data_IF_533389558095
#
_entry.id   IF_533389558095
#
_cell.length_a   1.000
_cell.length_b   1.000
_cell.length_c   1.000
_cell.angle_alpha   90.00
_cell.angle_beta   90.00
_cell.angle_gamma   90.00
#
_symmetry.space_group_name_H-M   'P 1'
#
loop_
_entity.id
_entity.type
_entity.pdbx_description
1 polymer ?
#
# COMPACT_ATOMS: atom_id res chain seq x y z
N UNK A 1 11.03 12.71 0.57
CA UNK A 1 11.65 13.63 0.09
C UNK A 1 12.33 12.63 -1.27
N UNK A 2 12.25 13.39 -2.47
CA UNK A 2 12.43 12.74 -3.94
C UNK A 2 14.22 12.45 -4.10
N UNK A 3 14.85 13.49 -3.39
CA UNK A 3 16.10 13.63 -2.85
C UNK A 3 16.91 12.96 -1.75
N UNK A 4 16.22 12.03 -1.07
CA UNK A 4 16.60 11.94 0.62
C UNK A 4 17.28 12.42 1.28
N UNK A 5 16.84 14.24 1.26
CA UNK A 5 17.55 15.03 2.25
C UNK A 5 16.87 16.46 2.36
N UNK A 6 16.57 16.70 3.47
CA UNK A 6 16.29 18.40 3.70
C UNK A 6 16.15 18.75 2.38
N UNK A 7 14.70 19.64 1.93
CA UNK A 7 15.12 20.95 1.30
C UNK A 7 16.00 22.02 1.67
N UNK A 8 17.05 22.10 0.97
CA UNK A 8 17.57 23.58 1.14
C UNK A 8 16.97 24.91 1.21
N UNK A 9 17.20 25.73 2.15
CA UNK A 9 16.28 27.26 2.04
C UNK A 9 16.64 27.45 0.52
N UNK A 10 17.32 27.20 -0.46
CA UNK A 10 17.24 27.79 -1.18
C UNK A 10 16.83 27.01 -2.57
N UNK A 11 16.80 25.90 -2.40
CA UNK A 11 16.21 24.75 -3.46
C UNK A 11 14.80 24.48 -3.36
N UNK A 12 14.21 25.14 -2.37
CA UNK A 12 12.75 25.44 -2.23
C UNK A 12 12.71 26.53 -2.73
N UNK A 13 12.73 27.75 -2.45
CA UNK A 13 12.79 29.12 -3.01
C UNK A 13 12.63 29.03 -4.49
N UNK A 14 13.76 28.59 -5.23
CA UNK A 14 13.92 28.20 -6.56
C UNK A 14 12.53 27.26 -7.04
N UNK A 15 12.45 26.18 -6.28
CA UNK A 15 11.47 25.41 -6.92
C UNK A 15 9.86 25.93 -6.24
N UNK A 16 9.47 26.44 -5.70
CA UNK A 16 8.31 27.50 -5.25
C UNK A 16 8.29 28.09 -6.57
N UNK A 17 9.21 29.41 -6.95
CA UNK A 17 9.31 29.99 -7.81
C UNK A 17 9.05 30.21 -8.99
N UNK A 18 9.75 28.67 -8.97
CA UNK A 18 9.25 28.13 -10.86
C UNK A 18 7.59 27.43 -10.79
N UNK A 19 7.38 26.73 -9.80
CA UNK A 19 6.20 26.02 -9.65
C UNK A 19 4.76 27.24 -10.39
N UNK A 20 5.55 28.39 -9.27
CA UNK A 20 4.21 29.61 -9.40
C UNK A 20 4.39 30.26 -10.96
N UNK A 21 5.61 30.33 -11.29
CA UNK A 21 5.61 31.13 -12.52
C UNK A 21 5.41 30.54 -13.72
N UNK A 22 5.29 29.16 -13.87
CA UNK A 22 4.91 27.93 -14.66
C UNK A 22 3.85 27.40 -14.41
N UNK A 23 3.18 27.46 -13.50
CA UNK A 23 1.55 26.56 -12.98
C UNK A 23 1.78 25.28 -13.43
N UNK A 24 3.13 24.84 -12.93
CA UNK A 24 3.30 23.35 -13.42
C UNK A 24 2.39 22.21 -12.46
N UNK A 25 1.90 21.40 -13.32
CA UNK A 25 1.34 20.03 -12.77
C UNK A 25 2.30 19.58 -12.18
N UNK A 26 1.58 18.92 -10.69
CA UNK A 26 2.77 18.32 -10.02
C UNK A 26 3.41 16.94 -10.66
N UNK A 27 3.09 16.54 -11.52
CA UNK A 27 3.65 15.55 -12.88
C UNK A 27 5.24 15.58 -13.43
N UNK A 28 4.94 17.46 -13.75
CA UNK A 28 5.94 18.57 -14.47
C UNK A 28 7.20 18.27 -13.69
N UNK A 29 6.74 19.12 -12.13
CA UNK A 29 7.46 18.89 -10.98
C UNK A 29 8.59 17.74 -10.63
N UNK A 30 7.76 16.48 -11.15
CA UNK A 30 8.11 15.32 -10.76
C UNK A 30 9.15 14.65 -11.84
N UNK A 31 8.73 15.00 -13.12
CA UNK A 31 9.70 14.94 -14.17
C UNK A 31 11.19 16.13 -14.20
N UNK A 32 10.90 17.10 -13.20
CA UNK A 32 12.23 17.76 -13.37
C UNK A 32 13.05 17.99 -12.18
N UNK A 33 12.80 17.09 -11.23
CA UNK A 33 12.84 16.49 -10.53
C UNK A 33 14.10 15.02 -10.35
N UNK A 34 13.30 14.42 -11.30
CA UNK A 34 13.49 13.03 -11.66
C UNK A 34 14.68 12.78 -13.05
N UNK A 35 14.97 14.33 -13.59
CA UNK A 35 15.54 14.58 -14.82
C UNK A 35 17.06 15.18 -14.39
N UNK A 36 16.73 15.63 -12.90
CA UNK A 36 18.42 16.12 -12.47
C UNK A 36 19.62 16.05 -12.30
N UNK A 37 20.32 16.13 -12.44
CA UNK A 37 21.53 15.49 -12.78
C UNK A 37 22.22 14.56 -10.88
N UNK A 38 21.46 15.43 -9.77
CA UNK A 38 21.55 14.86 -8.42
C UNK A 38 20.75 13.91 -8.36
N UNK A 39 19.21 14.18 -8.70
CA UNK A 39 18.72 12.42 -8.71
C UNK A 39 19.25 11.38 -9.64
N UNK A 40 19.95 11.99 -10.85
CA UNK A 40 20.70 10.59 -11.61
C UNK A 40 21.78 10.15 -10.97
N UNK A 41 22.43 11.06 -10.40
CA UNK A 41 23.65 10.59 -9.53
C UNK A 41 23.33 9.28 -8.35
N UNK A 42 22.29 9.89 -7.86
CA UNK A 42 21.81 9.17 -6.64
C UNK A 42 20.67 8.00 -6.85
N UNK A 43 20.17 8.18 -8.21
CA UNK A 43 19.52 7.16 -8.92
C UNK A 43 20.57 6.03 -9.82
N UNK A 44 22.00 6.64 -10.07
CA UNK A 44 22.91 5.72 -10.32
C UNK A 44 23.97 4.88 -9.65
N UNK A 45 23.82 5.55 -8.37
CA UNK A 45 24.40 4.68 -7.17
C UNK A 45 23.74 3.56 -6.17
N UNK A 46 22.60 3.62 -7.09
CA UNK A 46 21.65 1.90 -6.79
C UNK A 46 21.32 1.25 -7.96
N UNK A 47 20.87 0.03 -8.23
CA UNK A 47 20.95 -0.96 -9.38
C UNK A 47 19.91 -0.14 -10.14
N UNK A 48 20.10 -0.02 -11.31
CA UNK A 48 19.01 0.48 -12.14
C UNK A 48 16.91 -0.41 -11.84
N UNK A 49 16.28 0.39 -11.84
CA UNK A 49 15.01 -0.58 -11.32
C UNK A 49 14.71 -1.19 -13.07
N UNK A 50 13.73 -2.42 -12.93
CA UNK A 50 13.88 -3.09 -14.13
C UNK A 50 12.12 -3.09 -14.07
N UNK A 51 11.60 -2.01 -15.53
CA UNK A 51 10.70 -2.41 -16.01
C UNK A 51 9.71 -3.75 -16.24
N UNK A 52 9.10 -4.20 -15.94
CA UNK A 52 8.42 -5.32 -15.39
C UNK A 52 6.86 -5.12 -16.05
N UNK A 53 6.36 -5.82 -17.41
CA UNK A 53 5.01 -5.69 -18.00
C UNK A 53 4.24 -6.41 -17.55
N UNK A 54 3.45 -6.28 -16.69
CA UNK A 54 2.28 -6.93 -15.83
C UNK A 54 1.05 -7.19 -16.60
N UNK A 55 0.88 -7.40 -17.65
CA UNK A 55 -0.26 -7.28 -19.09
C UNK A 55 -0.72 -6.74 -18.48
N UNK A 56 -0.39 -5.35 -19.09
CA UNK A 56 -0.97 -3.81 -19.66
C UNK A 56 -0.76 -2.80 -18.79
N UNK A 57 -0.23 -3.15 -17.73
CA UNK A 57 0.56 -1.76 -16.94
C UNK A 57 2.27 -1.98 -16.15
N UNK A 58 2.72 -1.61 -16.24
CA UNK A 58 4.34 -1.36 -16.23
C UNK A 58 4.57 -1.34 -14.67
N UNK A 59 5.01 -2.36 -13.98
CA UNK A 59 5.72 -1.79 -12.51
C UNK A 59 7.41 -1.41 -12.25
N UNK A 60 7.82 -0.85 -11.81
CA UNK A 60 9.61 -0.74 -11.31
C UNK A 60 10.13 -1.64 -10.27
N UNK A 61 10.76 -2.51 -10.47
CA UNK A 61 11.16 -3.92 -9.81
C UNK A 61 12.78 -3.75 -9.36
N UNK A 62 13.28 -3.74 -8.30
CA UNK A 62 14.48 -3.24 -8.18
C UNK A 62 15.40 -4.93 -8.15
N UNK A 63 16.20 -5.14 -9.15
CA UNK A 63 17.03 -6.66 -9.32
C UNK A 63 17.39 -6.62 -7.66
N UNK A 64 18.06 -5.83 -6.41
CA UNK A 64 18.80 -6.59 -5.70
C UNK A 64 17.35 -7.24 -4.38
N UNK A 65 15.91 -6.60 -4.49
CA UNK A 65 14.80 -7.07 -3.80
C UNK A 65 14.36 -8.18 -3.90
N UNK A 66 14.79 -9.37 -2.81
CA UNK A 66 14.54 -10.75 -2.74
C UNK A 66 13.19 -10.81 -2.84
N UNK A 67 12.48 -10.23 -1.88
CA UNK A 67 10.99 -10.28 -1.54
C UNK A 67 9.99 -10.53 -2.75
N UNK A 68 9.62 -9.13 -2.85
CA UNK A 68 8.95 -8.74 -3.84
C UNK A 68 9.24 -8.37 -5.31
N UNK A 69 10.56 -8.11 -5.59
CA UNK A 69 10.61 -7.50 -6.80
C UNK A 69 11.22 -9.12 -7.19
N UNK A 70 11.66 -10.04 -6.61
CA UNK A 70 12.06 -10.80 -7.08
C UNK A 70 10.93 -11.86 -7.90
N UNK A 71 9.80 -12.06 -6.55
CA UNK A 71 8.32 -12.93 -7.70
C UNK A 71 8.14 -11.83 -8.66
N UNK A 72 7.83 -10.71 -8.96
CA UNK A 72 7.35 -10.27 -9.53
C UNK A 72 8.67 -10.41 -10.89
N UNK A 73 9.88 -10.07 -10.90
CA UNK A 73 10.77 -10.80 -11.57
C UNK A 73 10.74 -11.71 -12.36
N UNK A 74 10.56 -13.03 -11.59
CA UNK A 74 10.63 -14.36 -11.80
C UNK A 74 9.59 -14.66 -12.61
N UNK A 75 8.57 -14.55 -12.24
CA UNK A 75 6.64 -14.85 -12.37
C UNK A 75 6.07 -14.18 -13.09
N UNK A 76 6.01 -12.78 -13.07
CA UNK A 76 5.57 -11.50 -13.58
C UNK A 76 4.37 -11.60 -13.05
N UNK A 77 4.33 -12.36 -11.85
CA UNK A 77 2.90 -12.59 -10.96
C UNK A 77 3.72 -12.39 -9.50
N UNK A 78 2.63 -11.63 -8.55
CA UNK A 78 2.47 -11.90 -7.12
C UNK A 78 1.71 -11.60 -6.48
N UNK A 79 1.27 -12.88 -5.84
CA UNK A 79 -0.48 -12.53 -4.67
C UNK A 79 -1.23 -13.40 -5.94
N UNK A 80 -1.56 -14.00 -7.13
CA UNK A 80 -2.37 -14.15 -7.96
C UNK A 80 -3.96 -14.41 -7.19
N UNK A 81 -3.83 -14.69 -6.33
CA UNK A 81 -5.51 -15.03 -5.41
C UNK A 81 -6.04 -14.29 -5.24
N UNK A 82 -5.09 -12.42 -4.34
CA UNK A 82 -5.69 -12.06 -3.85
C UNK A 82 -5.71 -10.40 -5.45
N UNK A 83 -4.83 -10.55 -6.40
CA UNK A 83 -4.75 -9.68 -7.49
C UNK A 83 -6.05 -9.76 -8.34
N UNK A 84 -6.37 -10.51 -8.25
CA UNK A 84 -7.38 -11.42 -9.38
C UNK A 84 -8.79 -10.86 -8.67
N UNK A 85 -8.80 -10.84 -7.32
CA UNK A 85 -10.05 -10.53 -6.38
C UNK A 85 -9.94 -9.61 -6.23
N UNK A 86 -9.14 -8.32 -5.81
CA UNK A 86 -9.11 -7.24 -6.00
C UNK A 86 -9.39 -6.37 -7.42
N UNK A 87 -8.84 -7.12 -8.52
CA UNK A 87 -9.03 -6.54 -10.06
C UNK A 87 -10.35 -6.63 -9.87
N UNK A 88 -11.32 -7.69 -9.70
CA UNK A 88 -12.95 -7.94 -9.46
C UNK A 88 -13.72 -6.68 -8.81
N UNK A 89 -13.21 -6.13 -8.08
CA UNK A 89 -14.01 -5.54 -7.46
C UNK A 89 -13.67 -3.82 -7.78
N UNK A 90 -12.58 -3.70 -8.74
CA UNK A 90 -12.59 -2.83 -9.09
C UNK A 90 -13.52 -2.35 -10.45
N UNK A 91 -13.83 -1.28 -10.55
CA UNK A 91 -14.34 -0.45 -11.98
C UNK A 91 -14.08 0.73 -12.19
N UNK A 92 -14.43 1.12 -13.28
CA UNK A 92 -14.30 2.41 -14.50
C UNK A 92 -14.77 3.52 -13.43
N UNK A 93 -13.52 4.80 -13.14
CA UNK A 93 -14.20 5.48 -12.03
C UNK A 93 -14.27 5.27 -10.57
N UNK A 94 -13.51 3.88 -10.27
CA UNK A 94 -12.99 3.64 -8.83
C UNK A 94 -12.37 4.73 -8.08
N UNK A 95 -12.61 5.07 -6.69
CA UNK A 95 -11.95 5.02 -5.82
C UNK A 95 -10.95 4.57 -5.04
N UNK A 96 -9.91 4.26 -5.11
CA UNK A 96 -9.27 3.10 -4.43
C UNK A 96 -7.95 3.81 -3.44
N UNK A 97 -8.23 3.01 -2.10
CA UNK A 97 -6.72 3.34 -1.22
C UNK A 97 -5.91 2.10 -1.38
N UNK A 98 -4.47 2.16 -1.46
CA UNK A 98 -3.68 1.14 -1.28
C UNK A 98 -2.43 2.06 -0.39
N UNK A 99 -2.68 0.53 1.46
CA UNK A 99 -2.27 1.21 2.13
C UNK A 99 -1.41 0.30 2.22
N UNK A 100 0.01 0.61 1.92
CA UNK A 100 1.77 -0.34 1.91
C UNK A 100 1.58 -0.69 0.65
N UNK A 101 1.64 0.78 -0.37
CA UNK A 101 1.62 0.91 -1.78
C UNK A 101 2.97 0.01 -2.43
N UNK A 102 3.91 -0.27 -1.83
CA UNK A 102 5.18 -0.74 -1.62
C UNK A 102 5.69 -0.56 -3.48
N UNK A 103 5.89 -1.27 -4.13
CA UNK A 103 6.80 -0.81 -5.65
C UNK A 103 5.32 -0.41 -6.53
N UNK A 104 4.04 -0.49 -5.91
CA UNK A 104 3.07 -0.26 -6.67
C UNK A 104 2.48 -1.33 -7.54
N UNK A 105 2.54 -2.58 -6.87
CA UNK A 105 1.88 -3.37 -7.46
C UNK A 105 0.39 -3.30 -7.62
N UNK A 106 -0.44 -2.93 -6.63
CA UNK A 106 -1.44 -2.70 -6.62
C UNK A 106 -2.03 -1.67 -7.09
N UNK A 107 -1.24 -0.41 -6.96
CA UNK A 107 -1.73 0.69 -7.52
C UNK A 107 -1.77 1.18 -8.74
N UNK A 108 -0.55 0.28 -9.37
CA UNK A 108 -0.52 0.27 -10.77
C UNK A 108 -2.01 -0.02 -12.22
N UNK A 109 -2.30 -1.59 -11.18
CA UNK A 109 -3.22 -2.50 -11.34
C UNK A 109 -4.70 -1.60 -11.49
N UNK A 110 -4.80 -0.57 -9.96
CA UNK A 110 -6.29 -0.11 -9.56
C UNK A 110 -6.08 0.90 -10.58
N UNK A 111 -4.97 1.85 -11.13
CA UNK A 111 -4.98 3.10 -11.69
C UNK A 111 -5.02 2.99 -13.43
N UNK A 112 -4.75 1.58 -13.66
CA UNK A 112 -5.35 1.23 -15.10
C UNK A 112 -6.46 0.54 -15.43
N UNK A 113 -6.95 -0.19 -14.28
CA UNK A 113 -8.81 0.08 -14.54
C UNK A 113 -9.49 0.95 -13.89
N UNK A 114 -9.62 1.87 -12.81
CA UNK A 114 -9.99 2.99 -12.93
C UNK A 114 -10.12 3.85 -13.71
N UNK A 115 -8.81 4.09 -14.32
CA UNK A 115 -9.16 5.28 -15.70
C UNK A 115 -8.86 6.73 -15.35
N UNK A 116 -9.47 7.57 -16.12
CA UNK A 116 -9.10 9.24 -16.23
C UNK A 116 -10.06 9.50 -14.86
N UNK A 117 -11.29 9.08 -15.24
CA UNK A 117 -11.82 9.60 -14.12
C UNK A 117 -11.95 8.91 -12.47
N UNK A 118 -11.71 7.75 -12.75
CA UNK A 118 -10.88 6.98 -11.22
C UNK A 118 -10.08 8.22 -10.48
N UNK A 119 -9.57 7.42 -8.97
CA UNK A 119 -8.48 8.06 -8.23
C UNK A 119 -7.80 6.70 -7.35
N UNK A 120 -6.61 6.81 -7.24
CA UNK A 120 -5.73 6.33 -6.65
C UNK A 120 -4.78 7.12 -5.34
N UNK A 121 -5.49 6.74 -4.16
CA UNK A 121 -4.10 7.27 -3.27
C UNK A 121 -3.42 5.89 -2.60
N UNK A 122 -2.29 6.06 -2.61
CA UNK A 122 -0.99 5.37 -2.89
C UNK A 122 -0.55 5.53 -1.55
N UNK A 123 -0.78 5.17 -0.18
CA UNK A 123 0.06 5.29 1.18
C UNK A 123 1.54 4.56 1.27
N UNK A 124 2.74 5.10 1.12
CA UNK A 124 4.09 4.56 1.33
C UNK A 124 4.86 5.36 1.93
N UNK A 125 5.01 4.66 3.41
CA UNK A 125 6.48 5.72 3.90
C UNK A 125 8.00 6.06 3.49
N UNK A 126 8.28 4.32 2.84
CA UNK A 126 9.52 4.21 2.46
C UNK A 126 10.12 4.82 1.15
N UNK A 127 11.16 6.13 1.37
CA UNK A 127 11.77 6.93 0.39
C UNK A 127 12.35 5.91 -0.66
N UNK A 128 12.76 4.70 -0.97
CA UNK A 128 13.16 3.94 -1.82
C UNK A 128 11.72 2.97 -2.33
N UNK A 129 10.43 3.25 -2.00
CA UNK A 129 9.34 2.82 -2.54
C UNK A 129 8.62 3.83 -3.26
N UNK A 130 9.09 4.94 -3.02
CA UNK A 130 8.99 6.28 -3.97
C UNK A 130 9.17 6.05 -5.72
N UNK A 131 10.39 5.82 -5.47
CA UNK A 131 11.42 5.98 -6.52
C UNK A 131 10.81 4.81 -7.48
N UNK A 132 9.90 3.77 -6.79
CA UNK A 132 9.37 2.87 -7.97
C UNK A 132 7.97 3.12 -8.55
N UNK A 133 7.16 3.57 -6.94
CA UNK A 133 5.76 4.24 -7.53
C UNK A 133 6.10 5.25 -8.36
N UNK A 134 6.69 6.47 -8.49
CA UNK A 134 6.55 7.24 -9.34
C UNK A 134 7.22 7.20 -10.39
N UNK A 135 8.33 6.11 -11.27
CA UNK A 135 8.57 5.79 -12.13
C UNK A 135 7.49 5.39 -12.94
N UNK A 136 6.79 4.05 -12.29
CA UNK A 136 5.87 3.36 -12.10
C UNK A 136 4.80 4.62 -13.11
N UNK A 137 4.29 5.45 -12.25
CA UNK A 137 2.90 6.46 -12.74
C UNK A 137 3.55 7.19 -14.02
N UNK A 138 4.81 7.59 -14.29
CA UNK A 138 5.22 7.72 -15.19
C UNK A 138 5.47 6.98 -16.81
N UNK A 139 6.08 5.76 -16.49
CA UNK A 139 5.86 4.69 -17.56
C UNK A 139 4.45 4.32 -17.88
N UNK A 140 3.46 4.36 -17.40
CA UNK A 140 2.49 3.94 -17.47
C UNK A 140 1.66 5.44 -18.05
N UNK A 141 1.98 6.35 -17.68
CA UNK A 141 1.34 7.92 -18.35
C UNK A 141 -0.18 8.03 -17.14
N UNK A 142 0.25 7.49 -16.12
CA UNK A 142 -1.36 7.91 -15.14
C UNK A 142 -1.30 8.95 -15.03
N UNK A 143 -2.47 10.14 -14.88
CA UNK A 143 -2.57 11.03 -14.11
C UNK A 143 -3.26 10.71 -12.49
N UNK A 144 -4.59 10.02 -12.55
CA UNK A 144 -5.25 9.43 -11.65
C UNK A 144 -4.72 8.72 -10.34
N UNK A 145 -3.10 8.76 -10.03
CA UNK A 145 -2.68 8.60 -9.18
C UNK A 145 -2.04 9.25 -7.64
N UNK A 146 -2.55 9.32 -6.96
CA UNK A 146 -1.60 10.14 -5.46
C UNK A 146 -0.89 9.44 -4.56
N UNK A 147 0.16 9.60 -4.56
CA UNK A 147 1.34 9.23 -3.51
C UNK A 147 1.55 10.42 -2.55
N UNK A 148 0.93 9.46 -1.21
CA UNK A 148 0.86 9.69 -0.11
C UNK A 148 2.45 9.20 0.81
N UNK A 149 3.22 10.21 1.53
CA UNK A 149 4.50 9.90 1.83
C UNK A 149 4.70 9.42 2.96
N UNK A 150 3.54 8.81 3.84
CA UNK A 150 3.26 8.64 5.39
C UNK A 150 3.01 7.52 5.62
N UNK A 151 3.19 6.69 6.62
CA UNK A 151 2.38 5.68 7.41
C UNK A 151 1.16 6.09 7.62
N UNK A 152 -0.05 5.28 7.55
CA UNK A 152 -1.43 4.92 7.86
C UNK A 152 -1.32 5.01 9.19
N UNK A 153 -1.68 6.20 10.38
CA UNK A 153 -2.11 5.45 11.69
C UNK A 153 -3.31 6.45 11.93
N UNK A 154 -3.42 5.92 13.44
CA UNK A 154 -4.55 6.58 14.56
C UNK A 154 -4.23 8.32 15.31
N UNK A 155 -3.14 8.37 14.64
CA UNK A 155 -2.70 9.77 14.92
C UNK A 155 -1.05 11.00 14.09
N UNK A 156 -1.49 12.04 13.97
CA UNK A 156 0.23 12.56 13.43
C UNK A 156 1.29 12.40 14.61
N UNK A 157 2.53 12.10 13.71
CA UNK A 157 3.80 11.66 14.49
C UNK A 157 4.81 11.17 13.42
N UNK A 158 5.54 10.38 14.10
CA UNK A 158 6.82 10.11 13.72
C UNK A 158 7.31 8.70 14.47
N UNK A 159 7.54 7.60 13.41
CA UNK A 159 7.55 6.57 13.78
C UNK A 159 9.18 5.58 13.49
N UNK A 160 9.81 4.82 13.71
CA UNK A 160 11.07 4.42 13.16
C UNK A 160 10.89 3.29 12.40
N UNK A 161 11.13 3.73 11.13
CA UNK A 161 10.89 2.31 10.00
C UNK A 161 11.96 1.76 9.90
N UNK A 162 12.29 0.35 10.03
CA UNK A 162 13.73 -0.39 9.44
C UNK A 162 13.52 -0.84 8.01
N UNK A 163 14.34 -0.14 7.42
CA UNK A 163 14.67 -0.37 6.04
C UNK A 163 15.84 -1.62 6.00
N UNK A 164 15.67 -2.78 5.55
CA UNK A 164 16.71 -3.63 4.68
C UNK A 164 16.99 -2.95 3.42
N UNK A 165 18.57 -2.29 3.38
CA UNK A 165 18.73 -1.74 2.21
C UNK A 165 18.39 -2.36 0.68
N UNK A 166 18.10 -3.74 0.81
CA UNK A 166 18.49 -4.93 -0.33
C UNK A 166 16.91 -5.22 0.15
N UNK A 167 16.17 -4.18 0.48
CA UNK A 167 14.21 -4.77 0.38
C UNK A 167 13.46 -4.00 -0.05
N UNK A 168 12.20 -3.87 -0.39
CA UNK A 168 11.10 -3.16 -0.58
C UNK A 168 10.17 -3.00 0.66
N UNK A 169 10.58 -4.34 1.35
CA UNK A 169 9.28 -4.44 2.61
C UNK A 169 10.23 -3.64 3.85
N UNK A 170 9.76 -2.12 4.33
CA UNK A 170 10.07 -2.13 5.82
C UNK A 170 9.33 -2.65 6.72
N UNK A 171 9.92 -3.35 8.24
CA UNK A 171 9.54 -3.80 9.10
C UNK A 171 9.26 -2.12 10.13
N UNK A 172 8.58 -1.82 10.89
CA UNK A 172 8.66 -0.60 11.38
C UNK A 172 8.24 -1.65 12.88
N UNK A 173 9.51 -0.91 13.40
CA UNK A 173 9.44 -1.29 14.97
C UNK A 173 10.38 -2.26 15.27
N UNK A 174 10.92 -3.44 14.96
CA UNK A 174 11.59 -4.77 14.83
C UNK A 174 13.16 -4.61 14.67
N UNK A 175 14.10 -4.22 15.10
CA UNK A 175 15.55 -3.96 15.14
C UNK A 175 15.84 -5.44 14.65
N UNK A 176 16.74 -5.74 13.34
CA UNK A 176 16.75 -6.13 12.65
C UNK A 176 18.50 -6.57 12.89
N UNK A 177 19.08 -7.71 12.79
CA UNK A 177 20.50 -8.03 12.89
C UNK A 177 20.93 -8.06 11.41
N UNK A 178 21.31 -7.00 11.04
CA UNK A 178 21.97 -6.90 9.88
C UNK A 178 22.05 -5.23 9.80
N UNK A 179 22.63 -4.98 7.93
CA UNK A 179 22.67 -3.59 7.20
C UNK A 179 21.34 -3.00 7.42
N UNK A 180 20.31 -2.76 8.22
CA UNK A 180 19.65 -2.25 8.08
C UNK A 180 19.52 -0.21 8.83
N UNK A 181 18.97 0.67 7.92
CA UNK A 181 18.94 2.04 8.33
C UNK A 181 17.40 1.75 9.18
N UNK A 182 17.44 2.59 10.13
CA UNK A 182 16.27 2.98 10.80
C UNK A 182 16.13 4.57 10.30
N UNK A 183 15.04 4.59 9.70
CA UNK A 183 14.41 5.84 9.09
C UNK A 183 13.06 6.24 9.82
N UNK A 184 13.31 7.74 10.18
CA UNK A 184 12.08 8.51 10.77
C UNK A 184 10.55 8.57 9.40
N UNK A 185 9.39 7.99 9.78
CA UNK A 185 8.74 8.05 8.90
C UNK A 185 7.58 8.96 9.33
N UNK A 186 7.11 10.03 8.72
CA UNK A 186 5.90 10.65 9.24
C UNK A 186 4.75 9.73 9.64
N UNK A 187 3.54 10.02 10.44
CA UNK A 187 2.48 9.49 10.42
C UNK A 187 1.02 10.03 9.93
N UNK A 188 0.27 9.98 10.01
CA UNK A 188 -0.83 10.43 9.72
C UNK A 188 -2.23 9.36 9.41
N UNK A 189 -3.24 10.22 10.34
CA UNK A 189 -4.61 10.06 9.88
C UNK A 189 -5.20 9.82 8.83
N UNK A 190 -5.56 8.68 7.62
CA UNK A 190 -6.48 8.52 6.59
C UNK A 190 -7.69 9.57 6.75
N UNK A 191 -8.60 9.21 7.79
CA UNK A 191 -9.99 10.26 7.91
C UNK A 191 -9.14 11.85 7.84
N UNK A 192 -8.09 12.06 8.12
CA UNK A 192 -7.92 13.78 8.01
C UNK A 192 -7.34 14.02 6.75
N UNK A 193 -6.53 13.26 6.15
CA UNK A 193 -5.90 12.98 5.12
C UNK A 193 -6.64 13.43 3.59
N UNK A 194 -7.55 12.40 3.58
CA UNK A 194 -8.60 12.03 2.59
C UNK A 194 -10.66 12.88 2.95
N UNK A 195 -10.63 13.42 4.24
CA UNK A 195 -11.81 13.63 4.80
C UNK A 195 -12.65 14.07 3.59
N UNK A 196 -11.96 14.77 2.59
CA UNK A 196 -13.01 15.63 1.37
C UNK A 196 -13.34 14.65 0.23
N UNK A 197 -12.93 13.40 0.54
CA UNK A 197 -12.98 12.58 -0.46
C UNK A 197 -14.65 12.74 -1.50
N UNK A 198 -14.85 12.67 -2.63
CA UNK A 198 -16.41 12.37 -2.80
C UNK A 198 -17.22 10.80 -2.67
N UNK A 199 -15.74 10.08 -2.82
CA UNK A 199 -16.30 8.41 -2.64
C UNK A 199 -14.48 7.60 -2.26
N UNK A 200 -15.12 6.51 -1.98
CA UNK A 200 -14.01 5.39 -1.86
C UNK A 200 -14.48 4.34 -1.80
N UNK A 201 -13.97 3.48 -2.99
CA UNK A 201 -14.82 2.15 -3.75
C UNK A 201 -14.16 0.91 -3.09
N UNK A 202 -12.99 1.00 -2.67
CA UNK A 202 -12.07 -0.33 -2.57
C UNK A 202 -10.64 0.29 -1.39
N UNK A 203 -10.41 -0.76 -0.55
CA UNK A 203 -9.35 -0.38 0.35
C UNK A 203 -8.18 -1.52 0.12
N UNK A 204 -7.09 -1.58 -0.09
CA UNK A 204 -5.91 -2.24 0.31
C UNK A 204 -5.79 -1.84 1.57
N UNK A 205 -5.18 -2.74 2.60
CA UNK A 205 -3.94 -2.72 3.20
C UNK A 205 -3.53 -3.85 3.72
N UNK A 206 -2.50 -3.46 3.81
CA UNK A 206 -1.13 -4.36 3.88
C UNK A 206 0.36 -3.82 4.19
N UNK A 207 0.57 -3.48 5.75
CA UNK A 207 1.58 -2.67 6.58
C UNK A 207 2.02 -3.62 7.39
N UNK A 208 2.56 -4.58 7.39
CA UNK A 208 3.72 -5.56 8.32
C UNK A 208 3.03 -5.68 9.73
N UNK A 209 2.06 -5.62 9.85
CA UNK A 209 1.44 -5.86 11.37
C UNK A 209 0.15 -4.34 12.02
N UNK A 210 0.81 -3.24 11.17
CA UNK A 210 0.10 -1.92 12.02
C UNK A 210 -1.26 -2.22 11.36
N UNK A 211 -2.20 -2.96 10.49
CA UNK A 211 -3.30 -2.69 10.05
C UNK A 211 -4.19 -2.46 11.15
N UNK A 212 -4.38 -2.48 12.61
CA UNK A 212 -5.46 -2.40 13.54
C UNK A 212 -5.38 -0.50 13.44
N UNK A 213 -3.94 -0.36 13.23
CA UNK A 213 -3.37 1.35 14.43
C UNK A 213 -4.06 2.20 12.47
N UNK A 214 -3.88 1.80 11.31
CA UNK A 214 -4.70 2.53 10.31
C UNK A 214 -5.72 1.99 10.04
N UNK A 215 -6.50 0.82 10.47
CA UNK A 215 -7.77 0.69 10.77
C UNK A 215 -8.62 2.20 11.59
N UNK A 216 -8.12 2.01 12.39
CA UNK A 216 -8.39 3.16 13.72
C UNK A 216 -8.43 4.42 12.76
N UNK A 217 -7.33 4.82 12.34
CA UNK A 217 -7.16 6.13 11.63
C UNK A 217 -7.77 6.41 10.49
N UNK A 218 -8.60 5.41 9.95
CA UNK A 218 -9.64 5.44 8.56
C UNK A 218 -11.39 4.99 9.09
N UNK A 219 -11.35 5.10 10.30
CA UNK A 219 -12.42 4.50 10.77
C UNK A 219 -13.99 5.45 10.31
N UNK A 220 -13.79 6.57 10.22
CA UNK A 220 -14.79 7.60 9.54
C UNK A 220 -15.02 7.21 7.90
N UNK A 221 -14.06 7.37 7.15
CA UNK A 221 -14.17 6.92 5.90
C UNK A 221 -14.73 5.40 5.65
N UNK A 222 -14.05 4.62 6.43
CA UNK A 222 -14.76 3.20 6.32
C UNK A 222 -16.19 3.47 6.32
N UNK A 223 -16.86 4.01 7.38
CA UNK A 223 -18.70 4.32 7.53
C UNK A 223 -18.72 4.89 6.75
N UNK A 224 -18.03 6.71 6.80
CA UNK A 224 -19.02 6.96 5.51
C UNK A 224 -19.28 6.48 3.75
N UNK A 225 -18.06 6.19 3.67
CA UNK A 225 -18.14 5.01 2.06
C UNK A 225 -18.01 4.12 1.90
N UNK A 226 -18.44 3.13 3.23
CA UNK A 226 -18.48 1.78 2.84
C UNK A 226 -17.78 0.30 1.65
N UNK A 227 -15.99 1.15 1.65
CA UNK A 227 -15.73 0.24 0.80
C UNK A 227 -16.06 -1.28 0.90
N UNK A 228 -15.22 -1.92 -0.01
CA UNK A 228 -15.07 -3.20 -0.44
C UNK A 228 -13.75 -3.04 0.51
N UNK A 229 -13.03 -3.53 1.66
CA UNK A 229 -11.95 -3.58 1.89
C UNK A 229 -10.88 -4.98 1.67
N UNK A 230 -9.97 -5.47 1.44
CA UNK A 230 -9.07 -6.17 1.04
C UNK A 230 -7.69 -5.88 1.89
N UNK A 231 -7.65 -7.12 3.25
CA UNK A 231 -6.77 -6.54 4.27
C UNK A 231 -5.67 -7.86 4.46
N UNK A 232 -4.54 -7.98 4.55
CA UNK A 232 -3.58 -8.73 5.19
C UNK A 232 -3.82 -9.00 6.46
N UNK A 233 -3.77 -9.99 7.16
CA UNK A 233 -4.28 -10.23 8.62
C UNK A 233 -2.83 -11.38 8.88
N UNK A 234 -1.38 -10.84 9.62
CA UNK A 234 -0.63 -11.65 10.31
C UNK A 234 -1.22 -11.63 11.95
N UNK A 235 -1.25 -12.31 12.57
CA UNK A 235 -1.60 -12.57 13.92
C UNK A 235 0.14 -12.27 15.00
N UNK A 236 1.35 -12.69 13.93
CA UNK A 236 2.38 -12.18 14.54
C UNK A 236 3.07 -10.48 14.06
N UNK A 237 2.53 -10.41 13.09
CA UNK A 237 3.16 -9.22 12.52
C UNK A 237 2.84 -7.90 13.32
N UNK A 238 0.88 -8.31 13.76
CA UNK A 238 0.24 -7.54 14.44
C UNK A 238 1.06 -7.58 16.17
N UNK A 239 1.44 -8.78 16.40
CA UNK A 239 1.60 -8.44 18.30
C UNK A 239 3.37 -8.09 18.16
N UNK A 240 3.72 -8.23 17.02
CA UNK A 240 5.43 -7.97 16.96
C UNK A 240 5.40 -6.31 17.12
N UNK A 241 4.55 -5.60 17.07
CA UNK A 241 4.03 -4.15 16.43
C UNK A 241 3.15 -4.09 18.07
N UNK A 242 3.10 -5.09 18.91
CA UNK A 242 2.06 -4.38 20.37
C UNK A 242 1.03 -4.06 20.08
N UNK A 243 0.07 -4.58 19.16
CA UNK A 243 -1.08 -5.00 18.63
C UNK A 243 -2.29 -5.81 19.28
N UNK A 244 -3.42 -6.24 19.42
CA UNK A 244 -3.46 -7.28 19.69
C UNK A 244 -4.53 -7.68 17.92
N UNK A 245 -4.00 -9.11 18.08
CA UNK A 245 -5.01 -9.21 16.51
C UNK A 245 -6.32 -9.85 16.60
N UNK A 246 -6.93 -10.25 17.78
CA UNK A 246 -8.43 -10.43 18.43
C UNK A 246 -9.05 -8.94 18.29
N UNK A 247 -8.25 -7.77 18.56
CA UNK A 247 -8.99 -6.54 18.65
C UNK A 247 -9.26 -5.98 17.11
N UNK A 248 -8.22 -6.64 16.33
CA UNK A 248 -8.64 -6.73 15.06
C UNK A 248 -9.32 -6.83 14.17
N UNK A 249 -9.29 -7.88 14.75
CA UNK A 249 -10.75 -8.92 14.15
C UNK A 249 -11.87 -8.71 14.71
N UNK A 250 -12.06 -8.37 15.86
CA UNK A 250 -13.07 -7.80 16.49
C UNK A 250 -13.68 -5.81 15.75
N UNK A 251 -12.64 -5.17 15.29
CA UNK A 251 -13.26 -4.36 14.61
C UNK A 251 -13.02 -3.96 12.85
N UNK A 252 -12.99 -5.65 12.03
CA UNK A 252 -12.96 -6.00 10.75
C UNK A 252 -15.09 -6.68 11.26
N UNK A 253 -14.74 -7.26 11.84
CA UNK A 253 -16.46 -8.13 12.20
C UNK A 253 -17.70 -7.16 12.63
N UNK A 254 -16.96 -5.88 13.62
CA UNK A 254 -18.21 -4.72 13.87
C UNK A 254 -18.17 -4.17 12.20
N UNK A 255 -17.31 -4.31 11.61
CA UNK A 255 -17.75 -3.06 10.07
C UNK A 255 -18.28 -3.85 9.02
N UNK A 256 -17.93 -5.40 8.79
CA UNK A 256 -18.86 -6.35 8.24
C UNK A 256 -18.83 -7.43 8.99
N UNK A 257 -20.38 -8.21 8.63
CA UNK A 257 -20.12 -10.32 8.79
C UNK A 257 -20.26 -10.57 7.54
N UNK A 258 -19.85 -10.10 6.46
CA UNK A 258 -19.32 -10.69 5.22
C UNK A 258 -17.69 -10.94 5.14
N UNK A 259 -16.86 -11.60 5.69
CA UNK A 259 -15.67 -11.80 5.94
C UNK A 259 -15.41 -13.23 4.89
N UNK A 260 -14.44 -13.17 4.14
CA UNK A 260 -13.60 -13.74 3.11
C UNK A 260 -12.54 -14.35 3.16
N UNK A 261 -11.56 -15.22 4.11
CA UNK A 261 -10.03 -16.06 3.11
C UNK A 261 -9.77 -16.31 2.35
N UNK A 262 -9.33 -15.70 1.38
CA UNK A 262 -8.78 -15.93 0.12
C UNK A 262 -7.33 -16.74 0.14
N UNK A 263 -7.61 -17.98 0.04
CA UNK A 263 -6.25 -19.06 -0.22
C UNK A 263 -5.24 -19.24 -1.19
N UNK A 264 -4.46 -19.27 -1.08
CA UNK A 264 -3.11 -19.09 -2.32
C UNK A 264 -3.06 -20.44 -3.28
N UNK A 265 -4.31 -21.63 -2.97
CA UNK A 265 -5.01 -22.58 -3.79
C UNK A 265 -5.97 -21.98 -4.71
N UNK A 266 -6.39 -20.77 -4.52
CA UNK A 266 -7.40 -20.00 -5.48
C UNK A 266 -8.94 -20.62 -4.70
N UNK A 267 -8.81 -21.25 -3.01
CA UNK A 267 -9.72 -21.64 -2.46
C UNK A 267 -10.37 -20.69 -1.56
N UNK A 268 -11.86 -19.85 -1.40
CA UNK A 268 -12.21 -19.39 -0.57
C UNK A 268 -12.54 -19.70 0.53
N UNK A 269 -12.71 -18.98 1.88
CA UNK A 269 -13.41 -19.35 2.73
C UNK A 269 -14.50 -18.58 3.76
N UNK A 270 -15.93 -18.35 4.03
CA UNK A 270 -16.04 -17.30 4.65
C UNK A 270 -15.91 -17.64 6.16
N UNK A 271 -15.75 -16.66 6.58
CA UNK A 271 -15.93 -16.55 8.43
C UNK A 271 -17.18 -15.59 8.68
N UNK A 272 -17.95 -16.02 10.02
CA UNK A 272 -18.71 -15.32 10.79
C UNK A 272 -18.23 -15.01 12.14
N UNK A 273 -17.48 -15.28 12.33
CA UNK A 273 -16.73 -14.62 13.95
C UNK A 273 -15.54 -14.46 13.87
N UNK A 274 -14.69 -13.80 14.51
CA UNK A 274 -13.00 -13.79 15.12
C UNK A 274 -12.70 -15.12 15.19
N UNK A 275 -13.29 -16.04 15.90
CA UNK A 275 -13.02 -17.27 16.13
C UNK A 275 -12.49 -18.03 14.92
N UNK A 276 -13.52 -18.00 14.43
CA UNK A 276 -13.26 -18.88 12.99
C UNK A 276 -12.40 -18.35 12.15
N UNK A 277 -11.81 -17.18 12.20
CA UNK A 277 -10.77 -16.97 11.49
C UNK A 277 -9.92 -17.05 11.97
N UNK A 278 -9.43 -17.20 13.42
CA UNK A 278 -8.05 -17.38 13.96
C UNK A 278 -7.98 -19.32 13.81
N UNK A 279 -8.85 -20.03 13.92
CA UNK A 279 -8.82 -21.24 13.52
C UNK A 279 -8.42 -21.79 11.97
N UNK A 280 -9.16 -21.25 11.17
CA UNK A 280 -8.87 -20.85 9.55
C UNK A 280 -6.87 -20.71 9.62
N UNK A 281 -6.51 -20.05 10.39
CA UNK A 281 -5.01 -19.46 10.55
C UNK A 281 -4.12 -20.62 10.93
N UNK A 282 -4.40 -20.82 12.24
CA UNK A 282 -3.86 -22.47 12.74
C UNK A 282 -4.25 -23.27 11.79
N UNK A 283 -5.16 -23.63 11.07
CA UNK A 283 -5.45 -24.39 10.20
C UNK A 283 -4.06 -24.40 8.81
N UNK A 284 -3.93 -23.65 8.60
CA UNK A 284 -3.72 -22.67 7.72
C UNK A 284 -1.64 -22.87 7.39
N UNK A 285 -1.75 -22.60 9.00
CA UNK A 285 -0.13 -22.29 9.65
C UNK A 285 0.24 -24.08 9.46
N UNK A 286 -0.46 -24.73 10.29
CA UNK A 286 -0.44 -26.65 10.51
C UNK A 286 -0.07 -27.15 9.57
N UNK A 287 -0.80 -26.73 8.27
CA UNK A 287 -0.89 -27.37 6.67
C UNK A 287 0.49 -27.30 6.30
N UNK A 288 1.06 -25.50 5.92
CA UNK A 288 2.42 -25.28 5.85
C UNK A 288 3.56 -25.60 6.43
N UNK A 289 3.29 -26.10 8.26
CA UNK A 289 4.14 -26.24 8.81
C UNK A 289 5.25 -24.99 9.48
N UNK A 290 4.58 -23.99 9.32
CA UNK A 290 4.74 -22.83 9.17
C UNK A 290 4.58 -22.24 10.32
N UNK A 291 4.91 -22.36 11.76
CA UNK A 291 4.91 -22.09 13.27
C UNK A 291 4.33 -21.08 13.75
N UNK A 292 3.00 -20.71 12.67
CA UNK A 292 2.54 -19.09 12.82
C UNK A 292 2.74 -18.78 12.14
N UNK A 293 3.92 -18.28 11.36
CA UNK A 293 4.86 -17.22 10.21
C UNK A 293 3.57 -16.69 8.67
N UNK A 294 2.46 -17.58 8.60
CA UNK A 294 1.89 -17.54 7.44
C UNK A 294 0.91 -16.56 7.90
N UNK A 295 0.82 -15.38 7.11
CA UNK A 295 -0.52 -14.30 7.26
C UNK A 295 -1.85 -14.97 6.09
N UNK A 296 -3.02 -14.62 6.51
CA UNK A 296 -4.53 -15.00 5.60
C UNK A 296 -4.46 -13.59 4.97
N UNK A 297 -5.38 -13.88 3.65
CA UNK A 297 -5.59 -12.28 2.61
C UNK A 297 -7.19 -11.88 2.85
N UNK A 298 -7.37 -11.63 3.41
CA UNK A 298 -8.78 -10.71 4.17
C UNK A 298 -9.72 -9.94 2.48
N UNK A 299 -10.91 -10.69 2.01
CA UNK A 299 -11.76 -10.03 1.52
C UNK A 299 -13.04 -9.71 2.48
N UNK A 300 -13.11 -8.64 2.40
CA UNK A 300 -14.08 -8.26 3.57
C UNK A 300 -15.50 -6.67 3.01
N UNK A 301 -16.37 -7.85 2.74
CA UNK A 301 -17.56 -7.29 1.50
C UNK A 301 -18.44 -6.12 2.13
N UNK A 302 -18.44 -4.56 1.69
CA UNK A 302 -19.39 -3.77 3.37
C UNK A 302 -21.03 -4.85 2.98
N UNK A 303 -21.35 -4.42 3.85
CA UNK A 303 -23.02 -4.85 4.63
C UNK A 303 -23.85 -4.16 3.72
N UNK A 304 -24.15 -5.29 2.59
CA UNK A 304 -25.22 -4.88 1.71
C UNK A 304 -25.87 -3.19 1.67
N UNK A 305 -25.60 -2.33 0.63
CA UNK A 305 -26.57 -1.47 0.32
C UNK A 305 -27.49 -2.13 0.12
N UNK A 306 -28.80 -1.67 0.19
CA UNK A 306 -30.29 -2.18 0.01
C UNK A 306 -30.45 -2.04 -0.75
N UNK A 307 -30.56 -3.04 -1.81
CA UNK A 307 -30.64 -2.95 -3.42
C UNK A 307 -31.92 -2.31 -3.33
N UNK A 308 -32.35 -0.77 -4.10
CA UNK A 308 -32.92 -0.23 -4.23
C UNK A 308 -33.17 -0.72 -5.73
N UNK A 309 -34.11 -1.84 -5.95
CA UNK A 309 -35.15 -2.38 -6.82
C UNK A 309 -35.88 -1.12 -6.96
N UNK A 310 -35.41 -0.97 -8.38
CA UNK A 310 -36.39 0.12 -9.51
C UNK A 310 -36.50 -0.38 -10.47
#
# INVERSE_FOLDING_TARGET
MLLGREPDARGLRDHLEWVTRYEAHPSVLADRIMSSDEYRMKSQQGASMLPIDMGGYVVLAHPGDRLISAGVIADGNYEPHVIERFAQALHSGAYVLDVGANIGLYTMKAAAIAGEHGRVFAVEPLPQNHRALYGGIVRNGYSNVSVLPFAASDGPGLIPAICALDSSNGIVGVRSAGNSEEIMVPTQRLDDILATIPRLDVVKIDIEGHEPVAWRGMSALLQKHRPTVFSEFSPVAIRNVGNDPLEYLNMIFAYSSDVTVLRRDAGTVRCDEPQALMQEWHQANRAAGLDGQMHLDLLIAPRGRAETVN
#
